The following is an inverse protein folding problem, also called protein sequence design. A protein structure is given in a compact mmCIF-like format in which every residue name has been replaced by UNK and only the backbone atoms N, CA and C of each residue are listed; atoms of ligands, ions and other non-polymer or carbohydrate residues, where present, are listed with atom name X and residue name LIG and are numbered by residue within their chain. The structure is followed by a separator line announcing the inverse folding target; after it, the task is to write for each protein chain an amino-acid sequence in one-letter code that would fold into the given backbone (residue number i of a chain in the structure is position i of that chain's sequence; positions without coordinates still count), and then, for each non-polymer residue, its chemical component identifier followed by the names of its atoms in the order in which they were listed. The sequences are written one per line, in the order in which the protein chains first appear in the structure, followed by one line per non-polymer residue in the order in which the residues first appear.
data_IF_641894637387
#
_entry.id   IF_641894637387
#
_cell.length_a   1.000
_cell.length_b   1.000
_cell.length_c   1.000
_cell.angle_alpha   90.00
_cell.angle_beta   90.00
_cell.angle_gamma   90.00
#
_symmetry.space_group_name_H-M   'P 1'
#
loop_
_entity.id
_entity.type
_entity.pdbx_description
1 polymer ?
#
# COMPACT_ATOMS: atom_id res chain seq x y z
N UNK A 1 7.00 -26.76 5.80
CA UNK A 1 6.97 -25.23 6.95
C UNK A 1 7.96 -25.20 7.47
N UNK A 2 8.77 -24.41 7.31
CA UNK A 2 9.83 -23.79 8.34
C UNK A 2 9.76 -23.28 9.85
N UNK A 3 10.00 -23.50 10.89
CA UNK A 3 10.37 -22.31 12.21
C UNK A 3 12.01 -21.73 12.02
N UNK A 4 11.22 -20.38 11.65
CA UNK A 4 12.66 -19.65 11.53
C UNK A 4 13.47 -19.43 12.60
N UNK A 5 13.02 -19.20 13.84
CA UNK A 5 14.26 -19.01 15.11
C UNK A 5 14.10 -20.64 16.06
N UNK A 6 14.31 -21.40 14.96
CA UNK A 6 14.89 -22.47 15.53
C UNK A 6 15.87 -23.29 14.54
N UNK A 7 15.98 -22.88 13.48
CA UNK A 7 16.44 -23.47 12.11
C UNK A 7 18.17 -22.68 12.63
N UNK A 8 18.85 -21.51 13.15
CA UNK A 8 19.74 -21.40 13.74
C UNK A 8 20.55 -21.81 14.49
N UNK A 9 21.66 -21.54 15.06
CA UNK A 9 22.60 -21.98 16.05
C UNK A 9 22.68 -20.77 16.59
N UNK A 10 21.50 -20.46 17.44
CA UNK A 10 21.73 -19.28 18.40
C UNK A 10 21.84 -19.61 19.86
N UNK A 11 22.96 -18.06 19.91
CA UNK A 11 23.32 -18.26 21.53
C UNK A 11 22.39 -18.82 22.66
N UNK A 12 22.14 -19.48 23.61
CA UNK A 12 20.78 -19.77 24.30
C UNK A 12 20.20 -18.20 24.71
N UNK A 13 20.51 -17.18 25.43
CA UNK A 13 20.42 -15.63 25.99
C UNK A 13 19.16 -15.05 25.05
N UNK A 14 19.37 -15.74 23.69
CA UNK A 14 18.66 -14.95 22.72
C UNK A 14 17.61 -15.96 21.40
N UNK A 15 17.20 -17.19 22.44
CA UNK A 15 16.57 -17.78 22.56
C UNK A 15 14.52 -17.46 22.77
N UNK A 16 14.77 -17.49 24.37
CA UNK A 16 13.70 -17.54 24.64
C UNK A 16 12.92 -15.76 24.50
N UNK A 17 11.54 -16.21 24.37
CA UNK A 17 10.49 -14.78 23.97
C UNK A 17 9.47 -14.77 24.78
N UNK A 18 9.85 -15.24 25.80
CA UNK A 18 8.66 -15.20 27.38
C UNK A 18 9.42 -15.26 28.34
N UNK A 19 9.08 -14.21 29.61
CA UNK A 19 10.08 -14.50 31.20
C UNK A 19 8.54 -14.49 31.88
N UNK A 20 8.75 -15.43 32.65
CA UNK A 20 7.85 -15.35 34.24
C UNK A 20 7.85 -14.05 34.90
N UNK A 21 6.35 -13.83 35.53
CA UNK A 21 6.67 -13.03 36.66
C UNK A 21 7.89 -12.93 37.46
N UNK A 22 8.99 -12.39 37.91
CA UNK A 22 9.89 -12.22 38.89
C UNK A 22 11.15 -13.66 37.75
N UNK A 23 11.46 -13.31 36.88
CA UNK A 23 12.61 -13.97 36.12
C UNK A 23 12.38 -15.30 36.77
N UNK A 24 11.50 -16.41 37.24
CA UNK A 24 11.68 -17.54 37.75
C UNK A 24 12.21 -18.62 36.71
N UNK A 25 11.69 -18.30 35.26
CA UNK A 25 11.40 -19.44 34.13
C UNK A 25 11.94 -17.97 32.79
N UNK A 26 11.96 -18.98 32.17
CA UNK A 26 12.26 -18.51 30.23
C UNK A 26 12.02 -19.37 29.26
N UNK A 27 10.84 -19.29 28.30
CA UNK A 27 10.33 -19.69 27.15
C UNK A 27 10.55 -19.22 25.84
N UNK A 28 10.52 -20.40 24.92
CA UNK A 28 10.19 -19.80 23.43
C UNK A 28 9.16 -20.41 23.31
N UNK A 29 7.80 -19.40 23.15
CA UNK A 29 6.65 -19.48 22.74
C UNK A 29 6.27 -18.96 21.49
N UNK A 30 7.12 -17.72 21.19
CA UNK A 30 7.08 -17.04 19.70
C UNK A 30 7.53 -17.38 18.67
N UNK A 31 7.48 -17.61 17.53
CA UNK A 31 7.65 -18.65 16.51
C UNK A 31 7.31 -17.83 15.07
N UNK A 32 8.28 -17.60 14.37
CA UNK A 32 8.41 -17.27 12.98
C UNK A 32 7.77 -17.94 11.79
N UNK A 33 7.02 -18.58 11.46
CA UNK A 33 6.86 -19.80 10.30
C UNK A 33 6.97 -19.22 9.03
N UNK A 34 7.70 -20.15 7.83
CA UNK A 34 7.85 -19.69 6.43
C UNK A 34 7.60 -20.89 5.89
N UNK A 35 7.26 -20.65 4.22
CA UNK A 35 7.16 -21.68 3.27
C UNK A 35 8.64 -22.14 3.19
N UNK A 36 9.09 -23.89 3.20
CA UNK A 36 10.07 -24.04 2.77
C UNK A 36 11.23 -23.96 1.67
N UNK A 37 10.38 -22.95 0.67
CA UNK A 37 10.76 -22.72 -0.58
C UNK A 37 11.33 -21.48 0.04
N UNK A 38 11.34 -20.40 1.17
CA UNK A 38 11.91 -19.45 1.16
C UNK A 38 12.74 -19.43 2.03
N UNK A 39 13.45 -20.59 2.40
CA UNK A 39 14.68 -20.80 3.79
C UNK A 39 15.72 -20.32 3.13
N UNK A 40 16.29 -20.46 2.30
CA UNK A 40 17.77 -20.06 1.82
C UNK A 40 17.68 -18.08 1.74
N UNK A 41 15.94 -17.60 1.91
CA UNK A 41 15.79 -16.01 1.58
C UNK A 41 16.22 -15.52 3.29
N UNK A 42 15.93 -16.46 4.57
CA UNK A 42 16.66 -16.09 5.86
C UNK A 42 17.82 -15.91 6.04
N UNK A 43 17.97 -15.06 6.47
CA UNK A 43 19.50 -14.91 6.80
C UNK A 43 19.77 -15.06 8.46
N UNK A 44 18.94 -14.42 9.55
CA UNK A 44 18.76 -14.96 10.51
C UNK A 44 17.26 -15.13 11.19
N UNK A 45 16.90 -15.30 12.43
CA UNK A 45 15.92 -15.36 13.22
C UNK A 45 16.13 -15.45 14.79
N UNK A 46 15.83 -14.35 15.51
CA UNK A 46 16.43 -14.24 16.96
C UNK A 46 15.11 -13.99 17.55
N UNK A 47 15.04 -14.01 18.80
CA UNK A 47 14.74 -13.16 19.97
C UNK A 47 15.71 -11.37 20.69
N UNK A 48 14.63 -10.89 20.50
CA UNK A 48 15.62 -9.02 20.55
C UNK A 48 15.01 -8.90 21.95
N UNK A 49 16.24 -9.28 22.85
CA UNK A 49 16.44 -9.01 24.54
C UNK A 49 16.74 -8.01 24.51
N UNK A 50 15.76 -6.37 25.45
CA UNK A 50 15.84 -5.57 25.64
C UNK A 50 15.17 -4.13 25.21
N UNK A 51 14.55 -4.86 24.48
CA UNK A 51 13.25 -4.22 23.42
C UNK A 51 12.02 -3.90 24.78
N UNK A 52 11.78 -2.49 24.65
CA UNK A 52 11.08 -1.65 25.70
C UNK A 52 10.05 -1.89 25.00
N UNK A 53 9.33 -2.89 25.58
CA UNK A 53 8.06 -3.69 25.07
C UNK A 53 6.59 -3.37 26.43
N UNK A 54 6.96 -3.17 27.69
CA UNK A 54 6.62 -3.20 28.56
C UNK A 54 6.10 -4.42 28.78
N UNK A 55 6.42 -5.57 28.19
CA UNK A 55 5.36 -6.96 28.36
C UNK A 55 6.40 -7.75 29.38
N UNK A 56 6.14 -8.77 29.21
CA UNK A 56 6.64 -10.57 29.75
C UNK A 56 7.37 -11.28 28.20
N UNK A 57 6.83 -10.85 27.59
CA UNK A 57 7.54 -11.10 25.88
C UNK A 57 8.46 -10.19 25.17
N UNK A 58 9.61 -10.80 24.95
CA UNK A 58 10.49 -10.05 23.93
C UNK A 58 10.03 -10.60 22.24
N UNK A 59 9.79 -9.49 21.33
CA UNK A 59 9.76 -9.45 20.14
C UNK A 59 10.75 -10.58 19.42
N UNK A 60 10.49 -11.18 18.45
CA UNK A 60 11.11 -12.00 17.38
C UNK A 60 11.50 -11.30 16.22
N UNK A 61 12.81 -11.46 15.74
CA UNK A 61 13.33 -10.58 14.66
C UNK A 61 14.02 -11.44 13.66
N UNK A 62 13.10 -11.80 12.24
CA UNK A 62 13.65 -11.95 11.47
C UNK A 62 14.23 -11.68 10.14
N UNK A 63 15.46 -11.37 9.92
CA UNK A 63 16.24 -10.98 8.60
C UNK A 63 16.32 -11.47 7.10
N UNK A 64 15.52 -10.84 6.31
CA UNK A 64 15.18 -11.83 4.99
C UNK A 64 15.86 -11.15 3.87
N UNK A 65 16.27 -11.71 3.27
CA UNK A 65 16.74 -11.46 1.92
C UNK A 65 16.11 -11.46 0.76
N UNK A 66 15.21 -10.32 0.01
CA UNK A 66 14.27 -10.61 -0.50
C UNK A 66 14.41 -9.80 -2.15
N UNK A 67 14.49 -10.52 -3.33
CA UNK A 67 14.35 -9.68 -4.54
C UNK A 67 13.40 -9.49 -5.15
N UNK A 68 12.55 -8.61 -4.78
CA UNK A 68 10.78 -8.36 -5.50
C UNK A 68 11.07 -7.95 -6.69
N UNK A 69 9.90 -8.23 -7.56
CA UNK A 69 10.01 -7.69 -8.79
C UNK A 69 9.22 -6.51 -8.77
N UNK A 70 9.61 -5.30 -9.11
CA UNK A 70 8.73 -4.05 -9.42
C UNK A 70 7.42 -3.80 -9.45
N UNK A 71 6.52 -4.20 -9.31
CA UNK A 71 5.27 -3.71 -9.47
C UNK A 71 5.19 -2.57 -10.14
N UNK A 72 4.65 -1.90 -11.31
CA UNK A 72 3.95 -0.95 -11.90
C UNK A 72 2.96 -0.66 -11.13
N UNK A 73 2.98 0.29 -10.40
CA UNK A 73 1.47 0.30 -9.61
C UNK A 73 0.63 0.98 -11.13
N UNK A 74 -0.34 0.66 -11.16
CA UNK A 74 -1.47 1.23 -12.00
C UNK A 74 -1.79 2.57 -11.74
N UNK A 75 -1.67 3.06 -13.16
CA UNK A 75 -2.17 4.66 -13.24
C UNK A 75 -3.59 5.00 -12.54
N UNK A 76 -3.31 5.29 -11.33
CA UNK A 76 -4.57 5.45 -10.51
C UNK A 76 -5.72 6.78 -11.43
N UNK A 77 -6.84 6.24 -11.61
CA UNK A 77 -7.84 7.49 -12.53
C UNK A 77 -8.13 8.23 -11.82
N UNK A 78 -8.04 9.59 -12.26
CA UNK A 78 -8.40 11.01 -11.74
C UNK A 78 -9.42 10.53 -11.00
N UNK A 79 -9.83 11.31 -9.63
CA UNK A 79 -11.19 11.55 -8.99
C UNK A 79 -11.36 13.30 -9.61
N UNK A 80 -12.81 13.00 -9.91
CA UNK A 80 -13.56 14.06 -9.76
C UNK A 80 -14.39 14.45 -8.59
N UNK A 81 -15.02 16.09 -8.48
CA UNK A 81 -15.27 16.46 -7.61
C UNK A 81 -16.89 16.64 -8.11
N UNK A 82 -17.36 15.75 -7.76
CA UNK A 82 -18.95 16.14 -8.57
C UNK A 82 -19.93 16.78 -7.69
N UNK A 83 -19.14 17.44 -6.54
CA UNK A 83 -20.21 18.35 -5.94
C UNK A 83 -20.09 19.68 -6.87
N UNK A 84 -18.90 19.32 -7.95
CA UNK A 84 -19.46 20.76 -8.91
C UNK A 84 -20.36 21.07 -10.01
N UNK A 85 -20.88 19.44 -9.88
CA UNK A 85 -22.13 19.49 -10.78
C UNK A 85 -23.69 20.06 -9.77
N UNK A 86 -23.57 19.94 -8.58
CA UNK A 86 -24.56 21.04 -8.20
C UNK A 86 -24.66 22.69 -8.17
N UNK A 87 -23.38 22.72 -9.09
CA UNK A 87 -23.41 24.24 -9.30
C UNK A 87 -24.25 24.39 -10.99
N UNK A 88 -25.51 25.00 -11.31
CA UNK A 88 -26.02 25.08 -12.14
C UNK A 88 -25.50 25.63 -13.61
N UNK A 89 -24.70 25.98 -13.35
CA UNK A 89 -23.46 26.42 -14.54
C UNK A 89 -23.01 25.59 -15.23
N UNK A 90 -22.16 24.54 -14.49
CA UNK A 90 -21.37 23.60 -14.40
C UNK A 90 -22.57 22.61 -15.18
N UNK A 91 -23.64 22.12 -14.63
CA UNK A 91 -24.76 21.50 -14.77
C UNK A 91 -24.88 21.63 -16.06
N UNK A 92 -25.50 22.97 -16.35
CA UNK A 92 -26.13 22.97 -17.88
C UNK A 92 -25.24 23.04 -18.83
N UNK A 93 -23.63 23.57 -18.82
CA UNK A 93 -22.89 22.94 -19.66
C UNK A 93 -22.63 21.52 -19.95
N UNK A 94 -22.47 20.78 -18.55
CA UNK A 94 -22.32 19.30 -18.96
C UNK A 94 -23.51 18.76 -19.68
N UNK A 95 -24.61 19.43 -19.23
CA UNK A 95 -26.10 18.58 -19.97
C UNK A 95 -26.11 18.83 -21.55
N UNK A 96 -25.59 20.27 -21.83
CA UNK A 96 -25.61 20.58 -23.29
C UNK A 96 -24.90 19.76 -23.95
N UNK A 97 -23.41 19.48 -23.57
CA UNK A 97 -22.50 18.81 -24.20
C UNK A 97 -22.71 17.07 -24.65
N UNK A 98 -23.42 16.71 -22.94
CA UNK A 98 -23.70 15.16 -23.34
C UNK A 98 -25.05 15.32 -24.59
N UNK A 99 -26.04 15.59 -24.56
CA UNK A 99 -26.76 15.96 -25.06
C UNK A 99 -26.39 15.74 -26.73
N UNK A 100 -25.93 17.54 -27.16
CA UNK A 100 -25.29 17.43 -28.09
C UNK A 100 -24.13 16.16 -29.04
N UNK A 101 -23.81 15.22 -27.90
CA UNK A 101 -22.42 14.38 -28.56
C UNK A 101 -23.61 12.97 -28.73
N UNK A 102 -24.39 13.34 -27.55
CA UNK A 102 -25.45 11.68 -27.82
C UNK A 102 -26.44 12.20 -29.07
N UNK A 103 -26.69 13.64 -29.94
CA UNK A 103 -27.67 13.41 -30.74
C UNK A 103 -26.75 13.61 -32.01
N UNK A 104 -25.31 13.33 -32.00
CA UNK A 104 -24.91 12.77 -32.97
C UNK A 104 -24.90 11.45 -33.15
N UNK A 105 -25.03 10.93 -32.47
CA UNK A 105 -24.57 9.20 -32.52
C UNK A 105 -25.91 8.35 -33.15
N UNK A 106 -26.76 9.24 -33.17
CA UNK A 106 -28.31 8.62 -33.63
C UNK A 106 -27.49 7.14 -34.78
N UNK A 107 -26.71 7.55 -35.57
CA UNK A 107 -26.76 6.16 -36.19
C UNK A 107 -25.83 4.31 -36.40
N UNK A 108 -26.11 4.48 -35.27
CA UNK A 108 -25.91 2.76 -34.48
C UNK A 108 -26.44 2.22 -34.30
N UNK A 109 -26.33 0.85 -34.82
CA UNK A 109 -27.33 0.00 -35.29
C UNK A 109 -27.24 -1.35 -34.08
N UNK A 110 -26.49 -1.62 -33.40
CA UNK A 110 -26.15 -2.58 -31.99
C UNK A 110 -26.04 -1.73 -30.45
N UNK A 111 -27.05 -3.07 -30.09
CA UNK A 111 -27.62 -2.04 -28.47
C UNK A 111 -26.23 -1.99 -27.79
N UNK A 112 -24.76 -2.76 -27.84
CA UNK A 112 -23.95 -3.07 -26.78
C UNK A 112 -23.05 -1.78 -27.69
N UNK A 113 -23.43 -1.06 -28.53
CA UNK A 113 -22.11 -0.44 -29.43
C UNK A 113 -22.71 0.84 -29.07
N UNK A 114 -24.05 1.15 -28.95
CA UNK A 114 -25.15 2.49 -28.45
C UNK A 114 -24.31 2.14 -26.72
N UNK A 115 -24.63 1.33 -26.03
CA UNK A 115 -24.20 1.49 -24.61
C UNK A 115 -22.73 1.98 -24.08
N UNK A 116 -21.80 1.22 -25.03
CA UNK A 116 -20.13 1.84 -25.15
C UNK A 116 -20.25 3.12 -25.27
N UNK A 117 -20.59 4.08 -26.76
CA UNK A 117 -21.05 5.51 -26.57
C UNK A 117 -21.31 6.21 -25.84
N UNK A 118 -22.47 6.08 -24.69
CA UNK A 118 -23.11 6.55 -24.08
C UNK A 118 -22.29 6.64 -22.98
N UNK A 119 -21.70 5.77 -22.84
CA UNK A 119 -20.37 5.41 -21.52
C UNK A 119 -19.41 6.09 -21.60
N UNK A 120 -19.06 6.82 -23.12
CA UNK A 120 -17.37 7.48 -23.72
C UNK A 120 -18.25 8.71 -23.56
N UNK A 121 -19.25 8.88 -23.93
CA UNK A 121 -20.35 10.94 -24.19
C UNK A 121 -19.95 11.05 -22.55
N UNK A 122 -20.81 10.01 -21.42
CA UNK A 122 -20.49 10.39 -20.44
C UNK A 122 -19.39 10.67 -19.60
N UNK A 123 -18.48 9.73 -19.64
CA UNK A 123 -17.03 9.80 -19.34
C UNK A 123 -16.62 11.07 -19.86
N UNK A 124 -16.69 11.74 -21.14
CA UNK A 124 -15.74 12.66 -21.51
C UNK A 124 -16.41 13.76 -20.98
N UNK A 125 -17.49 13.84 -20.98
CA UNK A 125 -18.38 15.13 -20.37
C UNK A 125 -17.95 15.54 -18.92
N UNK A 126 -17.45 13.85 -18.25
CA UNK A 126 -17.34 14.63 -17.01
C UNK A 126 -15.37 15.04 -16.71
N UNK A 127 -14.65 14.49 -18.10
CA UNK A 127 -13.10 14.60 -18.26
C UNK A 127 -12.96 16.54 -18.40
N UNK A 128 -14.65 16.65 -19.09
CA UNK A 128 -14.21 18.36 -19.78
C UNK A 128 -14.82 19.29 -18.82
N UNK A 129 -15.78 18.81 -17.87
CA UNK A 129 -16.40 19.99 -17.04
C UNK A 129 -16.22 20.03 -15.45
N UNK A 130 -16.07 18.35 -15.27
CA UNK A 130 -15.93 18.38 -13.95
C UNK A 130 -14.75 18.40 -13.35
N UNK A 131 -14.24 19.67 -12.47
CA UNK A 131 -12.71 19.83 -12.16
C UNK A 131 -12.56 18.05 -11.38
N UNK A 132 -10.98 17.88 -11.35
CA UNK A 132 -10.16 17.06 -11.19
C UNK A 132 -10.32 17.22 -9.54
N UNK A 133 -10.27 16.20 -8.19
CA UNK A 133 -9.94 16.28 -7.12
C UNK A 133 -8.08 16.64 -7.06
N UNK A 134 -8.04 17.42 -6.27
CA UNK A 134 -6.70 17.90 -5.93
C UNK A 134 -6.12 16.79 -5.28
N UNK A 135 -4.82 16.65 -5.11
CA UNK A 135 -3.84 15.08 -4.04
C UNK A 135 -4.48 16.24 -3.06
N UNK A 136 -4.80 15.78 -2.12
CA UNK A 136 -4.42 15.92 -0.18
C UNK A 136 -2.85 16.17 -0.64
N UNK A 137 -2.47 17.26 -0.49
CA UNK A 137 -1.08 17.74 0.10
C UNK A 137 -0.80 16.68 1.86
N UNK A 138 0.54 16.85 1.66
CA UNK A 138 0.64 15.50 2.95
C UNK A 138 0.39 16.93 3.90
N UNK A 139 0.16 16.22 5.17
CA UNK A 139 -0.05 17.06 6.34
C UNK A 139 1.11 17.86 6.56
N UNK A 140 1.07 19.35 7.26
CA UNK A 140 1.87 19.96 6.99
C UNK A 140 3.01 19.87 8.12
N UNK A 141 2.93 18.66 9.13
CA UNK A 141 4.45 18.36 9.48
C UNK A 141 4.88 17.20 9.11
N UNK A 142 4.41 16.81 7.62
CA UNK A 142 5.27 15.86 7.16
C UNK A 142 6.37 16.40 6.12
N UNK A 143 7.61 16.65 6.68
CA UNK A 143 8.14 17.90 5.91
C UNK A 143 8.88 17.03 4.65
N UNK A 144 9.08 17.63 3.71
CA UNK A 144 9.76 16.84 2.20
C UNK A 144 11.46 16.16 3.13
N UNK A 145 11.57 16.64 3.87
CA UNK A 145 12.98 15.98 4.35
C UNK A 145 13.11 14.70 5.15
N UNK A 146 11.59 14.60 5.98
CA UNK A 146 11.24 13.58 6.39
C UNK A 146 11.12 12.03 5.69
N UNK A 147 10.28 12.43 4.23
CA UNK A 147 10.07 11.79 3.19
C UNK A 147 11.27 11.49 2.49
N UNK A 148 12.33 12.02 2.58
CA UNK A 148 13.64 11.77 1.41
C UNK A 148 14.02 11.00 2.53
N UNK A 149 14.47 10.88 4.08
CA UNK A 149 14.89 10.32 4.66
C UNK A 149 14.10 8.72 4.76
N UNK A 150 13.05 8.39 4.56
CA UNK A 150 11.93 7.42 4.33
C UNK A 150 12.44 6.82 3.10
N UNK A 151 13.09 7.48 2.16
CA UNK A 151 13.34 7.18 0.44
C UNK A 151 14.92 6.63 1.03
N UNK A 152 15.43 7.19 1.76
CA UNK A 152 16.37 7.14 1.49
C UNK A 152 16.91 5.35 2.19
N UNK A 153 16.28 5.17 3.15
CA UNK A 153 16.23 3.59 3.92
C UNK A 153 15.98 2.74 3.45
N UNK A 154 14.78 3.17 2.23
CA UNK A 154 14.36 2.17 1.63
C UNK A 154 15.48 1.89 -0.08
N UNK A 155 16.27 2.57 -0.31
CA UNK A 155 16.90 2.52 -1.15
C UNK A 155 18.74 2.68 -0.45
N UNK A 156 18.96 1.11 0.41
CA UNK A 156 19.98 1.07 0.92
C UNK A 156 22.03 1.49 0.07
N UNK A 157 21.70 2.94 0.58
CA UNK A 157 23.11 2.95 0.03
C UNK A 157 23.68 3.03 1.71
N UNK A 158 24.34 2.55 2.26
CA UNK A 158 25.91 2.55 3.17
C UNK A 158 26.46 3.56 2.88
N UNK A 159 26.65 4.58 3.30
CA UNK A 159 27.84 5.33 3.01
C UNK A 159 29.27 5.03 3.56
N UNK A 160 29.84 4.75 2.59
CA UNK A 160 31.29 4.00 3.02
C UNK A 160 32.53 5.12 3.97
#
# INVERSE_FOLDING_TARGET
MIVANTWFQIHPRRRWTWSSPGDRSRNQIDFILMKQRFRNSIQYAKAMLGADCGSDHNPVVCQIKLKLKAFKKAKRSPRYQFEALKKDEIRERYNVLVKNKFETLVAVTTAEEKWNQLKDCIQEGIEEQVPKKARKEHKKWITTEILRLDGKEKTGQTLS
#
